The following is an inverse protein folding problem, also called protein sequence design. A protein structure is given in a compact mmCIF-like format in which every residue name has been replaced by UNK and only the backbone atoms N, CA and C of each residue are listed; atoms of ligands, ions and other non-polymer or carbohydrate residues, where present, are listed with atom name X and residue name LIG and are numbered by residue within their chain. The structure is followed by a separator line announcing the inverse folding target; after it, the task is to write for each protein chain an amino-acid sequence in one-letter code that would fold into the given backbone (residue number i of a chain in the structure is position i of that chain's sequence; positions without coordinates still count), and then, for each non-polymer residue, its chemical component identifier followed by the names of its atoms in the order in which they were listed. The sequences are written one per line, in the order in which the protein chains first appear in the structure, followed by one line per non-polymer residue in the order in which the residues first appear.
data_IF_693591968357
#
_entry.id   IF_693591968357
#
_cell.length_a   1.000
_cell.length_b   1.000
_cell.length_c   1.000
_cell.angle_alpha   90.00
_cell.angle_beta   90.00
_cell.angle_gamma   90.00
#
_symmetry.space_group_name_H-M   'P 1'
#
loop_
_entity.id
_entity.type
_entity.pdbx_description
1 polymer ?
#
# COMPACT_ATOMS: atom_id res chain seq x y z
N UNK A 1 9.86 -7.07 -18.67
CA UNK A 1 8.12 -6.15 -17.74
C UNK A 1 8.70 -5.44 -17.57
N UNK A 2 8.34 -4.10 -16.81
CA UNK A 2 8.74 -3.17 -16.13
C UNK A 2 8.02 -3.27 -14.29
N UNK A 3 8.96 -3.67 -13.70
CA UNK A 3 8.82 -4.83 -12.34
C UNK A 3 9.24 -4.23 -11.38
N UNK A 4 8.82 -3.77 -10.12
CA UNK A 4 9.42 -3.57 -9.06
C UNK A 4 9.13 -4.18 -7.79
N UNK A 5 10.35 -4.57 -6.77
CA UNK A 5 10.18 -4.54 -5.66
C UNK A 5 9.33 -3.55 -4.75
N UNK A 6 8.58 -3.32 -4.60
CA UNK A 6 8.18 -2.16 -3.79
C UNK A 6 7.40 -2.14 -2.20
N UNK A 7 7.26 -1.62 -1.59
CA UNK A 7 6.71 -1.77 -0.40
C UNK A 7 5.13 -0.77 -0.39
N UNK A 8 4.10 -1.77 0.66
CA UNK A 8 3.10 -0.81 0.91
C UNK A 8 2.60 -1.39 2.61
N UNK A 9 2.47 0.09 2.68
CA UNK A 9 2.08 -0.07 4.34
C UNK A 9 0.15 0.27 4.52
N UNK A 10 -0.25 -0.57 5.40
CA UNK A 10 -1.65 -0.25 5.64
C UNK A 10 -2.23 -0.43 6.92
N UNK A 11 -2.82 -0.75 8.27
CA UNK A 11 -3.39 -0.47 8.84
C UNK A 11 -4.69 -1.46 9.11
N UNK A 12 -5.11 -1.99 10.78
CA UNK A 12 -6.60 -2.09 10.99
C UNK A 12 -6.72 -3.07 9.96
N UNK A 13 -8.36 -3.46 10.13
CA UNK A 13 -8.65 -4.70 9.37
C UNK A 13 -8.33 -4.49 8.05
N UNK A 14 -7.75 -3.88 6.87
CA UNK A 14 -6.94 -3.71 6.33
C UNK A 14 -5.76 -4.88 5.71
N UNK A 15 -5.06 -5.34 7.26
CA UNK A 15 -3.93 -5.91 7.14
C UNK A 15 -4.42 -7.36 6.80
N UNK A 16 -5.79 -7.45 7.16
CA UNK A 16 -6.31 -9.21 7.07
C UNK A 16 -6.88 -9.14 5.55
N UNK A 17 -7.34 -8.24 4.97
CA UNK A 17 -8.17 -7.59 3.61
C UNK A 17 -6.99 -8.32 2.69
N UNK A 18 -5.81 -7.62 2.67
CA UNK A 18 -4.97 -7.95 1.89
C UNK A 18 -4.51 -9.30 1.96
N UNK A 19 -4.34 -9.72 2.88
CA UNK A 19 -3.76 -11.30 3.55
C UNK A 19 -4.31 -11.93 3.04
N UNK A 20 -5.62 -11.86 3.03
CA UNK A 20 -6.27 -12.69 2.79
C UNK A 20 -7.10 -12.79 1.00
N UNK A 21 -7.21 -11.64 0.78
CA UNK A 21 -8.19 -11.69 -0.71
C UNK A 21 -7.25 -10.80 -1.63
N UNK A 22 -5.98 -10.17 -1.22
CA UNK A 22 -5.26 -9.21 -2.07
C UNK A 22 -5.35 -7.38 -2.20
N UNK A 23 -4.56 -7.17 -3.03
CA UNK A 23 -4.71 -5.44 -2.99
C UNK A 23 -6.32 -5.39 -4.04
N UNK A 24 -7.66 -5.14 -3.69
CA UNK A 24 -8.74 -4.90 -4.07
C UNK A 24 -8.65 -3.16 -4.25
N UNK A 25 -9.29 -2.79 -5.56
CA UNK A 25 -9.32 -1.56 -6.06
C UNK A 25 -10.52 -0.53 -5.70
N UNK A 26 -11.77 -1.84 -5.24
CA UNK A 26 -12.73 -1.32 -4.53
C UNK A 26 -12.71 -0.59 -3.36
N UNK A 27 -11.31 -1.00 -2.14
CA UNK A 27 -11.07 -0.82 -0.97
C UNK A 27 -9.96 0.18 -0.73
N UNK A 28 -10.15 1.13 -1.79
CA UNK A 28 -9.39 2.18 -1.69
C UNK A 28 -9.51 2.78 -0.80
N UNK A 29 -8.88 3.91 -0.15
CA UNK A 29 -8.13 4.54 0.82
C UNK A 29 -9.24 5.67 1.71
N UNK A 30 -9.93 5.03 2.19
CA UNK A 30 -11.46 5.53 2.88
C UNK A 30 -11.37 7.05 3.02
N UNK A 31 -10.57 7.61 2.53
CA UNK A 31 -11.00 9.27 2.47
C UNK A 31 -10.33 9.42 0.81
N UNK A 32 -11.46 9.58 -0.02
CA UNK A 32 -11.03 10.14 -1.23
C UNK A 32 -10.04 10.98 -1.32
N UNK A 33 -10.11 12.56 -0.74
CA UNK A 33 -9.48 13.66 -0.43
C UNK A 33 -7.83 13.05 0.02
N UNK A 34 -7.76 12.08 -0.03
CA UNK A 34 -6.33 11.22 0.16
C UNK A 34 -5.50 11.01 -1.05
N UNK A 35 -6.29 10.47 -1.82
CA UNK A 35 -5.65 9.57 -2.86
C UNK A 35 -5.25 10.69 -3.89
N UNK A 36 -4.06 10.71 -3.96
CA UNK A 36 -3.55 11.87 -4.91
C UNK A 36 -3.36 11.54 -6.39
N UNK A 37 -3.60 10.92 -7.24
CA UNK A 37 -3.36 10.03 -8.15
C UNK A 37 -4.67 8.98 -8.70
N UNK A 38 -5.77 9.29 -7.51
CA UNK A 38 -7.30 8.12 -8.25
C UNK A 38 -7.18 6.92 -7.30
N UNK A 39 -7.65 6.37 -8.01
CA UNK A 39 -8.35 4.78 -7.32
C UNK A 39 -7.36 3.59 -7.77
N UNK A 40 -6.57 2.88 -6.48
CA UNK A 40 -5.88 1.90 -6.61
C UNK A 40 -4.81 1.74 -5.31
N UNK A 41 -4.08 0.63 -5.76
CA UNK A 41 -3.18 0.61 -4.66
C UNK A 41 -2.10 1.26 -4.61
N UNK A 42 -1.49 1.90 -3.91
CA UNK A 42 -0.13 2.80 -3.50
C UNK A 42 1.21 2.25 -2.75
N UNK A 43 2.11 2.49 -4.03
CA UNK A 43 3.54 1.17 -3.49
C UNK A 43 4.99 2.63 -2.96
N UNK A 44 5.37 2.76 -2.65
CA UNK A 44 6.71 3.18 -2.18
C UNK A 44 7.40 2.23 -2.23
N UNK A 45 8.84 2.55 -3.15
CA UNK A 45 10.17 2.14 -3.28
C UNK A 45 10.96 2.75 -1.75
N UNK A 46 10.99 3.86 -1.17
CA UNK A 46 11.39 4.06 0.16
C UNK A 46 10.70 3.48 1.62
N UNK A 47 11.28 2.19 2.31
CA UNK A 47 10.17 1.49 2.94
C UNK A 47 9.87 2.72 4.11
N UNK A 48 10.44 3.85 4.42
CA UNK A 48 10.27 4.75 5.60
C UNK A 48 8.85 5.39 4.98
N UNK A 49 8.68 5.61 3.44
CA UNK A 49 7.17 6.68 2.93
C UNK A 49 5.68 5.82 3.49
N UNK A 50 6.55 4.07 3.16
CA UNK A 50 5.15 2.88 3.29
C UNK A 50 4.71 2.82 5.04
N UNK A 51 5.59 2.73 5.91
CA UNK A 51 5.50 2.99 7.16
C UNK A 51 4.94 3.99 7.83
N UNK A 52 4.90 4.96 7.09
CA UNK A 52 4.20 6.44 7.98
C UNK A 52 2.54 5.68 7.47
N UNK A 53 2.05 4.80 6.70
CA UNK A 53 0.90 4.40 6.72
C UNK A 53 0.68 3.35 7.49
N UNK A 54 1.65 2.28 8.14
CA UNK A 54 1.03 1.58 9.19
C UNK A 54 0.73 1.96 10.56
N UNK A 55 0.16 0.89 11.18
CA UNK A 55 -0.63 1.50 12.43
C UNK A 55 0.45 0.71 13.24
N UNK A 56 0.71 0.49 14.82
CA UNK A 56 1.47 -0.29 15.45
C UNK A 56 -0.24 -0.86 16.06
N UNK A 57 0.09 -1.93 16.58
CA UNK A 57 -0.88 -2.94 17.54
C UNK A 57 -0.90 -2.51 18.72
N UNK A 58 -2.29 -2.99 19.01
CA UNK A 58 -1.97 -2.19 20.23
C UNK A 58 -1.89 -2.65 21.65
N UNK A 59 -1.54 -4.21 21.03
CA UNK A 59 -0.98 -4.99 22.59
C UNK A 59 0.02 -4.88 22.50
N UNK A 60 1.09 -5.10 21.31
CA UNK A 60 2.73 -5.43 21.01
C UNK A 60 3.11 -4.27 19.99
N UNK A 61 2.76 -3.28 20.17
CA UNK A 61 3.08 -2.01 19.23
C UNK A 61 4.14 -2.80 17.68
N UNK A 62 3.68 -4.01 17.37
CA UNK A 62 4.18 -4.23 16.64
C UNK A 62 3.01 -3.70 15.02
N UNK A 63 4.24 -3.42 14.26
CA UNK A 63 3.53 -3.07 12.71
C UNK A 63 4.06 -3.88 11.22
N UNK A 64 2.87 -3.78 10.61
CA UNK A 64 2.61 -4.81 9.74
C UNK A 64 2.93 -3.87 7.80
N UNK A 65 3.80 -4.03 7.67
CA UNK A 65 4.19 -4.11 5.74
C UNK A 65 4.58 -4.76 5.10
N UNK A 66 3.63 -4.72 3.58
CA UNK A 66 4.09 -5.56 2.75
C UNK A 66 5.12 -5.47 1.61
N UNK A 67 6.02 -6.33 1.22
CA UNK A 67 6.81 -6.23 0.13
C UNK A 67 6.18 -6.79 -1.13
N UNK A 68 6.22 -6.21 -2.18
CA UNK A 68 5.74 -6.74 -3.24
C UNK A 68 6.42 -6.58 -4.29
N UNK A 69 6.16 -7.86 -5.42
CA UNK A 69 6.91 -8.14 -6.71
C UNK A 69 5.40 -7.33 -7.50
N UNK A 70 5.88 -5.87 -7.96
CA UNK A 70 4.73 -5.11 -8.53
C UNK A 70 4.80 -4.95 -10.37
N UNK A 71 3.78 -5.29 -11.14
CA UNK A 71 4.03 -5.12 -12.68
C UNK A 71 3.80 -3.84 -12.90
N UNK A 72 4.58 -2.87 -13.26
CA UNK A 72 4.02 -1.97 -13.65
C UNK A 72 4.03 -1.20 -15.18
N UNK A 73 4.32 -1.76 -16.01
CA UNK A 73 4.08 -1.85 -17.50
C UNK A 73 4.52 -0.42 -17.94
N UNK A 74 3.89 0.29 -18.46
CA UNK A 74 4.12 1.82 -19.29
C UNK A 74 3.65 2.68 -18.13
N UNK A 75 4.31 3.23 -17.69
CA UNK A 75 4.45 3.94 -16.44
C UNK A 75 3.94 5.68 -16.98
N UNK A 76 3.19 6.23 -16.30
CA UNK A 76 3.12 7.93 -16.47
C UNK A 76 3.52 8.90 -15.73
N UNK A 77 4.65 9.10 -15.60
CA UNK A 77 5.13 10.11 -14.75
C UNK A 77 4.77 11.41 -14.77
N UNK A 78 3.69 11.63 -13.55
CA UNK A 78 3.48 13.13 -13.14
C UNK A 78 4.33 13.97 -12.35
N UNK A 79 4.21 15.34 -13.37
CA UNK A 79 4.97 16.07 -12.70
C UNK A 79 4.35 17.08 -11.45
#
# INVERSE_FOLDING_TARGET
PNERELFHGTKGEAIDGVLNDGFDDRYWGGNFSKCKWGHGAYFADNPSVSHRYTEANTNDQTRIMYYNKVVLGNESILQ
#
